data_IF_577056858884
#
_entry.id   IF_577056858884
#
_cell.length_a   1.000
_cell.length_b   1.000
_cell.length_c   1.000
_cell.angle_alpha   90.00
_cell.angle_beta   90.00
_cell.angle_gamma   90.00
#
_symmetry.space_group_name_H-M   'P 1'
#
loop_
_entity.id
_entity.type
_entity.pdbx_description
1 polymer ?
#
# COMPACT_ATOMS: atom_id res chain seq x y z
N UNK A 1 -18.97 10.35 -17.85
CA UNK A 1 -18.03 10.77 -17.94
C UNK A 1 -16.98 9.66 -17.90
N UNK A 2 -16.12 9.36 -19.06
CA UNK A 2 -15.30 8.32 -19.27
C UNK A 2 -14.04 8.92 -18.25
N UNK A 3 -13.88 8.08 -17.18
CA UNK A 3 -12.54 8.25 -16.57
C UNK A 3 -11.49 7.91 -17.65
N UNK A 4 -10.21 8.53 -17.80
CA UNK A 4 -9.48 8.07 -18.50
C UNK A 4 -8.82 7.20 -17.72
N UNK A 5 -8.65 5.64 -18.46
CA UNK A 5 -7.97 4.94 -17.60
C UNK A 5 -6.56 5.09 -17.54
N UNK A 6 -5.67 4.62 -16.89
CA UNK A 6 -4.48 5.15 -16.79
C UNK A 6 -4.00 4.20 -18.20
N UNK A 7 -2.72 3.77 -18.69
CA UNK A 7 -2.17 3.06 -19.86
C UNK A 7 -1.86 1.58 -18.63
N UNK A 8 -2.02 1.04 -19.69
CA UNK A 8 -2.11 -0.17 -19.01
C UNK A 8 -0.53 -0.97 -17.90
N UNK A 9 0.18 -0.27 -18.36
CA UNK A 9 1.60 -0.11 -17.62
C UNK A 9 1.66 0.08 -16.11
N UNK A 10 0.91 1.03 -15.97
CA UNK A 10 0.40 1.86 -15.17
C UNK A 10 -0.55 1.44 -13.99
N UNK A 11 -1.24 0.78 -15.00
CA UNK A 11 -2.47 -0.24 -13.64
C UNK A 11 -1.69 -1.39 -12.79
N UNK A 12 -0.50 -1.72 -13.20
CA UNK A 12 -0.31 -3.25 -12.15
C UNK A 12 1.35 -2.18 -11.47
N UNK A 13 1.27 -1.56 -11.92
CA UNK A 13 2.63 -0.47 -11.36
C UNK A 13 2.34 -0.72 -9.31
N UNK A 14 3.06 -0.92 -9.25
CA UNK A 14 3.44 -1.04 -7.43
C UNK A 14 3.63 0.19 -6.95
N UNK A 15 2.58 0.37 -5.70
CA UNK A 15 2.18 2.03 -4.85
C UNK A 15 2.88 1.61 -3.76
N UNK A 16 4.08 2.70 -3.59
CA UNK A 16 4.77 2.67 -2.53
C UNK A 16 4.23 3.89 -1.38
N UNK A 17 2.89 4.25 -1.53
CA UNK A 17 2.21 5.69 -0.99
C UNK A 17 1.55 5.63 0.25
N UNK A 18 1.79 4.21 0.98
CA UNK A 18 0.97 3.70 2.40
C UNK A 18 1.46 4.47 3.39
N UNK A 19 2.97 4.61 3.70
CA UNK A 19 3.94 5.16 4.60
C UNK A 19 4.20 3.84 5.22
N UNK A 20 4.10 2.78 5.37
CA UNK A 20 4.71 1.76 5.67
C UNK A 20 4.25 0.43 5.38
N UNK A 21 5.46 -0.34 5.84
CA UNK A 21 5.53 -1.64 4.45
C UNK A 21 3.84 -2.28 4.62
N UNK A 22 3.08 -2.28 5.91
CA UNK A 22 1.75 -3.45 5.72
C UNK A 22 1.09 -2.91 5.05
N UNK A 23 0.83 -1.38 4.80
CA UNK A 23 -0.52 -0.54 3.93
C UNK A 23 0.47 -0.14 2.75
N UNK A 24 1.71 -0.67 2.43
CA UNK A 24 2.05 -0.55 0.71
C UNK A 24 1.61 -2.45 -0.06
N UNK A 25 1.46 -3.14 1.21
CA UNK A 25 1.04 -4.49 1.03
C UNK A 25 -0.43 -4.41 0.57
N UNK A 26 -0.98 -3.66 1.40
CA UNK A 26 -2.50 -3.29 1.06
C UNK A 26 -3.03 -2.68 -0.28
N UNK A 27 -2.02 -1.70 -0.88
CA UNK A 27 -1.90 -1.23 -1.72
C UNK A 27 -1.57 -2.03 -3.39
N UNK A 28 -1.03 -3.35 -3.22
CA UNK A 28 -0.88 -3.86 -4.16
C UNK A 28 -2.58 -4.48 -4.62
N UNK A 29 -3.79 -4.42 -4.18
CA UNK A 29 -5.08 -3.83 -4.40
C UNK A 29 -5.53 -2.81 -4.79
N UNK A 30 -5.58 -2.32 -6.07
CA UNK A 30 -6.44 -1.29 -5.99
C UNK A 30 -7.54 -1.41 -6.28
N UNK A 31 -8.20 -0.12 -6.23
CA UNK A 31 -9.98 0.24 -6.96
C UNK A 31 -10.35 -0.97 -6.06
N UNK A 32 -10.34 -0.61 -4.51
CA UNK A 32 -11.18 -2.09 -4.18
C UNK A 32 -12.90 -1.69 -3.78
N UNK A 33 -13.09 -0.48 -4.36
CA UNK A 33 -14.56 -0.13 -4.10
C UNK A 33 -14.95 -0.21 -5.74
N UNK A 34 -14.32 -0.44 -6.88
CA UNK A 34 -14.42 -0.61 -7.94
C UNK A 34 -15.49 -2.16 -8.44
N UNK A 35 -16.29 -2.39 -9.52
CA UNK A 35 -16.65 -3.77 -9.40
C UNK A 35 -15.59 -4.69 -10.33
N UNK A 36 -14.59 -4.02 -10.62
CA UNK A 36 -13.28 -4.79 -11.01
C UNK A 36 -12.12 -3.95 -10.29
N UNK A 37 -11.68 -4.90 -8.82
CA UNK A 37 -10.82 -4.27 -8.05
C UNK A 37 -9.45 -4.48 -8.85
N UNK A 38 -8.29 -4.23 -9.10
CA UNK A 38 -7.02 -4.65 -9.87
C UNK A 38 -5.89 -5.07 -9.15
N UNK A 39 -5.89 -6.31 -9.25
CA UNK A 39 -4.54 -7.24 -8.59
C UNK A 39 -3.01 -6.89 -9.15
N UNK A 40 -2.60 -6.67 -7.91
CA UNK A 40 -0.98 -6.26 -8.96
C UNK A 40 -0.05 -7.45 -8.55
N UNK A 41 -0.20 -8.95 -7.39
CA UNK A 41 0.67 -9.66 -6.89
C UNK A 41 -0.43 -10.66 -7.64
N UNK A 42 -0.39 -10.85 -8.91
CA UNK A 42 -0.86 -11.74 -9.57
C UNK A 42 -0.36 -13.34 -9.77
N UNK A 43 1.24 -13.26 -9.53
CA UNK A 43 2.31 -14.36 -9.51
C UNK A 43 3.08 -13.99 -8.72
N UNK A 44 3.90 -15.51 -8.66
CA UNK A 44 5.09 -16.21 -8.19
C UNK A 44 6.10 -14.22 -7.79
N UNK A 45 6.41 -14.29 -9.53
CA UNK A 45 7.38 -13.29 -9.91
C UNK A 45 6.81 -12.03 -9.17
N UNK A 46 5.29 -11.09 -9.90
CA UNK A 46 4.71 -10.25 -8.87
C UNK A 46 5.04 -10.11 -7.22
N UNK A 47 4.68 -10.91 -6.91
CA UNK A 47 5.38 -11.12 -5.54
C UNK A 47 6.91 -10.88 -5.40
N UNK A 48 8.28 -11.56 -6.01
CA UNK A 48 9.63 -11.68 -5.72
C UNK A 48 9.49 -9.99 -6.14
N UNK A 49 9.08 -9.48 -7.05
CA UNK A 49 9.43 -8.18 -7.96
C UNK A 49 8.60 -6.81 -6.89
N UNK A 50 7.70 -6.86 -6.00
CA UNK A 50 7.39 -6.17 -5.17
C UNK A 50 7.95 -6.54 -3.51
N UNK A 51 8.68 -7.49 -3.39
CA UNK A 51 9.46 -7.65 -1.72
C UNK A 51 10.60 -7.29 -2.31
N UNK A 52 11.47 -6.96 -3.76
CA UNK A 52 12.77 -6.40 -3.75
C UNK A 52 12.10 -4.74 -3.62
N UNK A 53 11.33 -4.23 -4.41
CA UNK A 53 11.48 -3.09 -5.04
C UNK A 53 10.78 -2.32 -3.57
N UNK A 54 10.19 -3.25 -2.71
CA UNK A 54 10.08 -2.89 -0.94
C UNK A 54 10.77 -2.33 -0.08
N UNK A 55 12.13 -2.85 -0.70
CA UNK A 55 13.52 -3.20 0.23
C UNK A 55 13.23 -4.18 1.77
N UNK A 56 12.34 -5.13 1.15
CA UNK A 56 12.50 -5.97 2.32
C UNK A 56 13.55 -7.34 2.11
N UNK A 57 13.67 -7.21 0.90
CA UNK A 57 14.86 -8.75 1.09
C UNK A 57 15.60 -7.88 -0.11
N UNK A 58 17.07 -7.89 0.41
CA UNK A 58 18.30 -8.05 -0.41
C UNK A 58 18.79 -8.28 -1.52
N UNK A 59 18.45 -9.53 -1.67
CA UNK A 59 18.63 -10.71 -2.77
C UNK A 59 17.38 -11.28 -3.30
N UNK A 60 17.47 -11.43 -4.41
CA UNK A 60 15.98 -11.99 -5.32
C UNK A 60 15.24 -13.57 -4.64
N UNK A 61 14.24 -13.43 -3.82
CA UNK A 61 13.73 -14.57 -3.48
C UNK A 61 13.24 -15.67 -4.21
N UNK A 62 13.50 -17.08 -4.29
CA UNK A 62 12.68 -18.07 -4.92
C UNK A 62 10.76 -18.13 -4.18
N UNK A 63 9.85 -17.92 -4.89
CA UNK A 63 8.90 -17.32 -3.94
C UNK A 63 8.06 -18.52 -4.67
N UNK A 64 7.22 -19.38 -3.12
CA UNK A 64 6.30 -20.48 -3.45
C UNK A 64 4.88 -19.94 -3.91
N UNK A 65 4.17 -21.20 -4.50
CA UNK A 65 2.81 -20.58 -5.04
C UNK A 65 2.16 -19.97 -3.52
N UNK A 66 2.34 -21.38 -2.83
CA UNK A 66 2.14 -21.01 -1.00
C UNK A 66 2.11 -19.78 -0.51
N UNK A 67 3.31 -18.95 -1.08
CA UNK A 67 4.00 -18.14 -0.15
C UNK A 67 3.37 -16.62 -1.19
N UNK A 68 2.58 -16.50 -2.05
CA UNK A 68 1.96 -16.06 -3.01
C UNK A 68 0.64 -15.93 -1.76
N UNK A 69 0.08 -16.78 -2.03
CA UNK A 69 -1.41 -17.22 -1.50
C UNK A 69 -1.33 -16.59 0.07
N UNK A 70 -0.54 -16.86 0.85
CA UNK A 70 -0.05 -16.34 2.56
C UNK A 70 0.13 -14.84 1.76
N UNK A 71 0.69 -14.03 1.29
CA UNK A 71 1.12 -12.71 1.08
C UNK A 71 -0.48 -11.82 0.94
N UNK A 72 -1.40 -12.57 0.30
CA UNK A 72 -2.37 -12.50 -0.53
C UNK A 72 -3.53 -11.85 0.99
N UNK A 73 -3.15 -13.48 2.00
CA UNK A 73 -4.15 -13.45 2.99
C UNK A 73 -3.93 -12.46 3.94
N UNK A 74 -2.43 -12.36 4.56
CA UNK A 74 -2.17 -11.55 5.50
C UNK A 74 -2.31 -10.26 5.19
N UNK A 75 -2.53 -9.57 3.39
CA UNK A 75 -3.17 -8.15 3.00
C UNK A 75 -3.94 -8.20 3.25
N UNK A 76 -5.22 -8.75 3.25
CA UNK A 76 -6.33 -9.09 3.34
C UNK A 76 -6.80 -8.53 4.88
N UNK A 77 -6.11 -9.46 5.38
CA UNK A 77 -6.21 -9.56 7.00
C UNK A 77 -5.66 -7.74 7.58
N UNK A 78 -4.75 -7.76 7.10
CA UNK A 78 -4.18 -6.27 7.34
C UNK A 78 -5.63 -5.17 6.82
N UNK A 79 -6.08 -5.13 5.76
CA UNK A 79 -7.10 -4.26 5.32
C UNK A 79 -8.32 -4.18 6.15
N UNK A 80 -8.50 -5.50 6.48
CA UNK A 80 -9.99 -5.41 7.39
C UNK A 80 -9.86 -4.91 8.92
N UNK A 81 -8.49 -5.27 9.39
CA UNK A 81 -8.30 -4.49 10.62
C UNK A 81 -7.85 -3.36 10.74
N UNK A 82 -7.69 -2.55 9.62
CA UNK A 82 -7.48 -1.47 9.44
C UNK A 82 -8.65 -0.72 8.94
N UNK A 83 -9.80 -0.90 8.76
CA UNK A 83 -10.68 -0.81 7.84
C UNK A 83 -11.84 -0.85 9.60
N UNK A 84 -11.95 -1.66 10.04
CA UNK A 84 -12.76 -1.84 10.91
C UNK A 84 -12.22 -1.34 12.22
N UNK A 85 -11.02 -0.66 12.64
CA UNK A 85 -10.05 -0.08 13.53
C UNK A 85 -10.86 1.43 13.13
N UNK A 86 -10.69 1.80 11.89
CA UNK A 86 -10.96 3.51 11.49
C UNK A 86 -12.39 3.47 12.16
N UNK A 87 -13.05 2.28 11.45
CA UNK A 87 -14.79 2.18 11.55
C UNK A 87 -15.12 2.23 13.11
N UNK A 88 -14.74 1.80 14.27
CA UNK A 88 -14.72 1.71 15.46
C UNK A 88 -15.12 0.22 15.50
N UNK A 89 -15.04 -0.55 14.54
CA UNK A 89 -16.10 -1.64 14.19
C UNK A 89 -15.28 -3.07 15.44
N UNK A 90 -15.53 -4.63 15.81
CA UNK A 90 -15.27 -4.63 16.14
C UNK A 90 -14.02 -5.69 15.54
N UNK A 91 -13.10 -5.86 15.06
CA UNK A 91 -12.18 -6.72 14.87
C UNK A 91 -12.60 -8.13 14.68
N UNK A 92 -11.90 -8.99 13.43
CA UNK A 92 -12.16 -10.63 13.44
C UNK A 92 -11.19 -10.76 14.33
N UNK A 93 -11.30 -11.95 15.33
CA UNK A 93 -10.29 -12.35 15.86
C UNK A 93 -9.05 -13.55 15.29
N UNK A 94 -9.84 -13.85 14.22
CA UNK A 94 -9.16 -15.00 12.71
C UNK A 94 -8.07 -14.01 12.23
N UNK A 95 -8.31 -12.90 11.94
CA UNK A 95 -7.64 -11.65 11.49
C UNK A 95 -6.36 -11.53 12.16
N UNK A 96 -6.39 -11.39 13.43
CA UNK A 96 -5.63 -10.79 14.66
C UNK A 96 -4.85 -12.10 14.97
N UNK A 97 -5.37 -13.48 15.06
CA UNK A 97 -4.51 -14.70 15.10
C UNK A 97 -3.84 -15.10 13.91
N UNK A 98 -3.78 -14.46 12.95
CA UNK A 98 -3.42 -14.54 11.35
C UNK A 98 -2.28 -13.56 11.67
N UNK A 99 -2.60 -12.36 11.53
CA UNK A 99 -1.29 -11.27 12.22
C UNK A 99 0.03 -11.61 12.76
N UNK A 100 -0.70 -12.39 14.31
CA UNK A 100 0.15 -12.81 15.53
C UNK A 100 1.02 -13.67 15.22
N UNK A 101 0.08 -15.29 13.96
CA UNK A 101 1.05 -16.25 13.78
C UNK A 101 2.15 -15.64 12.55
N UNK A 102 1.92 -14.76 11.93
CA UNK A 102 3.45 -14.03 11.20
C UNK A 102 3.99 -13.64 11.89
N UNK A 103 3.97 -12.81 12.55
CA UNK A 103 4.53 -12.19 13.61
C UNK A 103 6.05 -12.76 14.12
N UNK A 104 6.09 -14.29 14.31
CA UNK A 104 6.67 -14.97 15.49
C UNK A 104 7.41 -15.42 14.37
N UNK A 105 7.44 -15.49 13.39
CA UNK A 105 8.32 -15.88 12.23
C UNK A 105 9.71 -15.37 12.49
N UNK A 106 10.97 -15.72 12.48
CA UNK A 106 12.07 -15.07 12.93
C UNK A 106 12.21 -14.12 11.37
N UNK A 107 13.25 -12.68 12.17
CA UNK A 107 13.07 -11.82 10.92
C UNK A 107 14.67 -12.37 10.24
N UNK A 108 14.78 -11.31 9.06
CA UNK A 108 16.15 -11.46 8.74
C UNK A 108 17.63 -11.09 9.48
N UNK A 109 18.14 -11.61 9.92
CA UNK A 109 19.73 -11.19 10.82
C UNK A 109 20.34 -10.64 9.61
N UNK A 110 20.57 -9.23 9.96
CA UNK A 110 21.58 -8.18 9.28
C UNK A 110 22.89 -8.66 10.12
N UNK A 111 23.67 -9.17 8.93
CA UNK A 111 25.51 -9.30 9.23
C UNK A 111 26.40 -8.39 8.43
N UNK A 112 27.55 -8.48 8.71
CA UNK A 112 28.20 -7.30 7.74
C UNK A 112 29.27 -8.52 7.51
N UNK A 113 29.65 -8.33 5.82
CA UNK A 113 30.61 -9.53 5.13
C UNK A 113 31.60 -7.96 4.34
N UNK A 114 32.71 -8.92 4.57
CA UNK A 114 34.43 -8.20 3.67
C UNK A 114 33.95 -8.82 2.33
N UNK A 115 33.82 -8.07 1.63
CA UNK A 115 34.31 -7.98 0.33
C UNK A 115 35.11 -7.24 -0.52
N UNK A 116 36.25 -7.46 -1.06
CA UNK A 116 37.05 -6.63 -1.59
C UNK A 116 37.05 -5.40 -1.36
N UNK A 117 37.67 -5.49 0.26
CA UNK A 117 38.26 -4.85 1.03
C UNK A 117 36.93 -3.75 1.53
N UNK A 118 36.10 -3.73 1.11
CA UNK A 118 34.24 -3.14 1.66
C UNK A 118 33.70 -3.75 2.77
N UNK A 119 32.77 -2.87 3.20
CA UNK A 119 31.77 -3.81 4.38
C UNK A 119 30.88 -3.63 3.44
N UNK A 120 29.82 -4.93 3.16
CA UNK A 120 28.28 -5.16 2.74
C UNK A 120 27.77 -5.53 3.84
N UNK A 121 26.36 -4.87 3.97
CA UNK A 121 25.29 -5.84 4.65
C UNK A 121 25.01 -6.72 4.06
N UNK A 122 24.71 -7.90 4.48
CA UNK A 122 24.11 -9.49 4.18
C UNK A 122 22.98 -9.50 5.16
N UNK A 123 21.75 -10.21 4.65
CA UNK A 123 20.89 -10.23 5.46
C UNK A 123 20.72 -12.10 5.08
N UNK A 124 20.93 -12.77 6.31
CA UNK A 124 21.10 -14.01 6.45
C UNK A 124 19.62 -14.88 6.79
N UNK A 125 18.49 -15.46 5.89
CA UNK A 125 17.54 -15.77 6.26
C UNK A 125 17.22 -17.21 5.52
N UNK A 126 17.17 -18.54 5.87
CA UNK A 126 16.54 -19.44 4.83
C UNK A 126 15.59 -19.48 4.58
N UNK A 127 14.68 -18.46 4.61
CA UNK A 127 13.26 -18.44 3.99
C UNK A 127 13.08 -16.82 3.89
N UNK A 128 13.63 -16.09 3.00
CA UNK A 128 13.54 -14.66 2.69
C UNK A 128 11.92 -14.45 2.70
N UNK A 129 11.06 -14.99 1.73
CA UNK A 129 9.57 -14.19 1.54
C UNK A 129 9.27 -14.29 2.58
N UNK A 130 9.17 -15.42 3.77
CA UNK A 130 8.43 -15.66 5.03
C UNK A 130 9.02 -14.70 6.21
N UNK A 131 10.68 -14.24 5.98
CA UNK A 131 11.20 -13.45 6.61
C UNK A 131 10.51 -11.69 6.48
N UNK A 132 10.20 -11.62 5.48
CA UNK A 132 9.63 -10.79 4.81
C UNK A 132 7.92 -9.95 5.11
N UNK A 133 7.46 -11.57 5.08
CA UNK A 133 6.23 -11.45 5.70
C UNK A 133 5.81 -10.83 7.31
N UNK A 134 7.43 -11.48 8.08
CA UNK A 134 7.01 -11.63 9.22
C UNK A 134 7.44 -9.61 9.54
N UNK A 135 8.18 -9.47 8.99
CA UNK A 135 8.72 -7.80 8.81
C UNK A 135 6.94 -6.99 8.44
N UNK A 136 6.18 -7.31 7.88
CA UNK A 136 5.36 -6.87 7.56
C UNK A 136 4.06 -6.96 8.70
N UNK A 137 4.07 -8.00 8.93
CA UNK A 137 2.90 -8.17 10.31
C UNK A 137 3.56 -7.72 11.24
N UNK A 138 4.74 -7.87 11.64
CA UNK A 138 4.74 -6.94 12.86
C UNK A 138 4.46 -5.34 12.92
N UNK A 139 4.86 -4.74 11.34
CA UNK A 139 4.81 -3.58 11.18
C UNK A 139 3.20 -2.96 11.63
N UNK A 140 2.88 -3.99 11.19
CA UNK A 140 1.03 -3.95 11.24
C UNK A 140 0.32 -3.98 12.75
N UNK A 141 1.21 -4.95 13.60
CA UNK A 141 0.82 -4.62 14.91
C UNK A 141 1.45 -3.02 15.36
N UNK A 142 2.74 -2.73 15.12
CA UNK A 142 3.27 -1.66 15.84
C UNK A 142 2.17 -0.50 15.46
N UNK A 143 1.18 -0.50 13.52
CA UNK A 143 -0.01 0.28 13.34
C UNK A 143 -0.90 0.84 14.51
N UNK A 144 -1.46 -1.17 14.63
CA UNK A 144 -2.62 -1.04 14.99
C UNK A 144 -2.85 -0.72 16.09
N UNK A 145 -1.53 -1.64 17.38
CA UNK A 145 -1.41 -1.45 18.52
C UNK A 145 -1.59 0.14 19.12
N UNK A 146 -0.98 0.99 18.68
CA UNK A 146 -0.82 2.60 18.65
C UNK A 146 -1.92 2.92 18.28
N UNK A 147 -2.35 3.90 19.55
CA UNK A 147 -3.59 4.82 18.94
C UNK A 147 -3.22 5.94 18.33
N UNK A 148 -2.12 6.55 18.25
CA UNK A 148 -1.71 7.50 17.69
C UNK A 148 -1.21 7.34 16.28
N UNK A 149 -0.64 5.82 16.31
CA UNK A 149 -0.13 5.39 14.65
C UNK A 149 -1.82 5.36 13.80
N UNK A 150 -2.50 4.52 14.40
CA UNK A 150 -3.87 4.13 13.98
C UNK A 150 -4.81 5.71 13.49
N UNK A 151 -4.88 6.58 14.37
CA UNK A 151 -5.14 7.65 13.87
C UNK A 151 -4.76 8.20 12.77
N UNK A 152 -3.77 8.61 12.24
CA UNK A 152 -3.12 9.02 11.74
C UNK A 152 -3.34 7.76 10.16
N UNK A 153 -4.01 6.88 10.22
CA UNK A 153 -4.14 6.45 8.86
C UNK A 153 -5.11 6.91 8.59
N UNK A 154 -5.17 7.49 7.42
CA UNK A 154 -6.74 7.98 6.19
C UNK A 154 -7.09 6.96 4.75
N UNK A 155 -7.83 6.57 4.22
CA UNK A 155 -7.72 6.74 2.98
C UNK A 155 -8.20 8.01 1.79
N UNK A 156 -7.83 7.69 1.05
CA UNK A 156 -7.37 8.59 -0.42
C UNK A 156 -8.65 8.71 -0.58
N UNK A 157 -8.52 10.32 -0.27
CA UNK A 157 -10.23 11.00 -0.85
C UNK A 157 -10.51 11.19 -2.55
N UNK A 158 -9.83 10.73 -3.17
CA UNK A 158 -10.01 10.45 -4.77
C UNK A 158 -10.85 9.30 -4.83
N UNK A 159 -11.77 9.27 -5.62
CA UNK A 159 -13.19 8.00 -5.68
C UNK A 159 -12.53 6.52 -6.33
N UNK A 160 -11.53 6.85 -7.05
CA UNK A 160 -10.91 6.00 -8.14
C UNK A 160 -9.66 5.18 -7.46
N UNK A 161 -8.98 6.00 -5.84
CA UNK A 161 -7.52 5.33 -5.28
C UNK A 161 -8.35 4.72 -4.46
N UNK A 162 -9.07 4.67 -3.17
CA UNK A 162 -8.70 3.90 -1.79
C UNK A 162 -7.66 3.28 -1.58
N UNK A 163 -6.79 4.24 -1.97
CA UNK A 163 -5.28 3.73 -0.99
C UNK A 163 -5.49 4.09 0.56
N UNK A 164 -5.02 3.47 1.79
CA UNK A 164 -4.77 3.41 2.60
C UNK A 164 -3.86 4.03 2.84
N UNK A 165 -3.31 5.12 3.79
CA UNK A 165 -2.03 5.64 3.66
C UNK A 165 -2.00 6.87 5.53
N UNK A 166 -0.72 6.04 5.70
CA UNK A 166 -0.38 6.99 7.32
C UNK A 166 -0.07 8.56 6.43
N UNK A 167 -0.61 9.12 7.41
CA UNK A 167 -0.39 11.11 7.37
C UNK A 167 0.67 11.14 7.90
N UNK A 168 2.25 11.43 7.80
CA UNK A 168 3.06 12.00 8.51
C UNK A 168 3.26 13.42 8.68
N UNK A 169 2.30 14.18 8.03
CA UNK A 169 2.39 15.72 8.05
C UNK A 169 1.91 15.78 9.12
N UNK A 170 2.89 17.15 9.28
CA UNK A 170 2.62 17.84 10.87
C UNK A 170 1.44 18.32 11.43
N UNK A 171 0.57 18.86 10.44
CA UNK A 171 -1.02 19.25 10.55
C UNK A 171 -1.61 18.21 10.59
N UNK A 172 -1.50 16.87 10.26
CA UNK A 172 -2.35 15.70 10.22
C UNK A 172 -3.43 16.17 8.96
N UNK A 173 -3.57 16.80 7.96
CA UNK A 173 -4.86 16.87 7.12
C UNK A 173 -4.68 16.66 5.79
N UNK A 174 -3.80 15.38 5.34
CA UNK A 174 -3.76 15.14 3.89
C UNK A 174 -4.82 14.15 3.71
N UNK A 175 -5.21 15.21 2.18
CA UNK A 175 -6.34 14.34 1.69
C UNK A 175 -5.77 13.09 0.58
N UNK A 176 -4.74 13.17 0.40
CA UNK A 176 -4.33 12.29 -0.92
C UNK A 176 -3.36 11.42 -0.27
N UNK A 177 -3.33 10.01 -1.07
CA UNK A 177 -1.78 9.79 -0.62
C UNK A 177 -0.78 10.16 -1.30
N UNK A 178 -0.82 10.50 -2.79
CA UNK A 178 0.17 11.74 -2.94
C UNK A 178 -0.18 12.60 -3.77
N UNK A 179 0.72 13.61 -3.61
CA UNK A 179 0.18 15.56 -4.32
C UNK A 179 0.52 15.01 -6.05
N UNK A 180 1.42 14.29 -6.30
CA UNK A 180 1.75 14.17 -7.58
C UNK A 180 0.75 13.42 -8.18
N UNK A 181 0.57 12.50 -7.83
CA UNK A 181 -0.52 11.51 -8.37
C UNK A 181 -2.24 11.64 -8.01
N UNK A 182 -2.50 11.92 -6.87
CA UNK A 182 -4.06 11.64 -6.46
C UNK A 182 -4.68 13.44 -6.29
N UNK A 183 -3.43 14.32 -5.78
CA UNK A 183 -3.33 15.78 -5.63
C UNK A 183 -3.83 16.57 -6.89
N UNK A 184 -2.88 16.34 -8.09
CA UNK A 184 -2.68 17.08 -9.29
C UNK A 184 -4.10 16.43 -10.00
N UNK A 185 -4.27 15.50 -10.19
CA UNK A 185 -5.39 15.02 -10.88
C UNK A 185 -6.49 15.46 -9.82
N UNK A 186 -7.05 15.22 -8.63
CA UNK A 186 -8.20 15.80 -8.00
C UNK A 186 -8.26 17.65 -8.45
N UNK A 187 -7.35 18.55 -8.50
CA UNK A 187 -7.25 19.67 -8.71
C UNK A 187 -7.42 20.12 -10.20
N UNK A 188 -6.69 19.41 -10.99
CA UNK A 188 -7.41 19.92 -12.60
C UNK A 188 -8.35 18.96 -12.50
N UNK A 189 -9.02 18.06 -12.45
CA UNK A 189 -10.95 17.79 -12.27
C UNK A 189 -11.93 18.77 -12.10
N UNK A 190 -11.37 19.42 -10.84
CA UNK A 190 -11.98 20.64 -10.11
C UNK A 190 -12.02 21.89 -10.74
N UNK A 191 -10.60 22.26 -11.61
CA UNK A 191 -10.54 23.21 -12.54
C UNK A 191 -11.37 23.27 -14.07
N UNK A 192 -11.19 22.43 -14.55
CA UNK A 192 -12.33 22.04 -15.24
C UNK A 192 -13.52 21.73 -15.52
N UNK A 193 -13.81 21.31 -14.16
CA UNK A 193 -15.23 21.38 -13.69
C UNK A 193 -15.81 23.34 -13.58
N UNK A 194 -15.05 23.89 -13.00
CA UNK A 194 -14.79 25.58 -13.22
C UNK A 194 -15.26 25.88 -14.46
N UNK A 195 -14.43 25.46 -15.23
CA UNK A 195 -14.19 26.57 -16.54
C UNK A 195 -15.58 25.29 -17.35
N UNK A 196 -16.11 24.87 -17.13
CA UNK A 196 -17.29 24.45 -17.50
C UNK A 196 -18.77 24.93 -17.03
N UNK A 197 -18.51 25.31 -15.72
CA UNK A 197 -19.83 25.98 -15.19
C UNK A 197 -19.53 27.54 -15.49
N UNK A 198 -18.65 27.97 -16.06
CA UNK A 198 -18.52 29.59 -16.44
C UNK A 198 -19.55 29.59 -17.43
N UNK A 199 -20.49 29.62 -17.51
CA UNK A 199 -21.62 30.36 -18.85
C UNK A 199 -20.66 31.55 -19.65
N UNK A 200 -20.36 31.49 -20.85
CA UNK A 200 -20.40 32.39 -21.51
C UNK A 200 -21.06 33.84 -21.47
N UNK A 201 -21.26 34.85 -21.33
CA UNK A 201 -22.16 35.79 -21.49
C UNK A 201 -21.79 35.87 -22.62
N UNK A 202 -23.27 35.22 -23.50
CA UNK A 202 -23.51 35.40 -24.77
C UNK A 202 -23.86 37.32 -24.93
N UNK A 203 -23.12 37.79 -25.92
CA UNK A 203 -23.04 39.45 -26.00
C UNK A 203 -24.35 39.30 -26.61
N UNK A 204 -25.49 40.01 -26.98
CA UNK A 204 -26.52 40.39 -27.54
C UNK A 204 -25.79 41.42 -28.83
N UNK A 205 -26.12 40.91 -30.07
CA UNK A 205 -26.08 42.61 -30.55
C UNK A 205 -26.91 43.15 -30.30
N UNK A 206 -26.38 44.56 -30.81
CA UNK A 206 -26.92 46.09 -30.63
C UNK A 206 -27.65 46.14 -32.31
#
# INVERSE_FOLDING_TARGET
>A
MKLEQPAADDLYSFRFRGGCPCLNLVATVGWRSASTPVERLRSTGDLTDWLMAAQLVTVRPKVMPYELTSARRLREAVYRLVMTTMKHQLPNPNDIALINRWSRIPQPVPTLKLEDGLLHLQEKTPQPTRAALSVIARDAILLLGSKKSILRVKECARPDCTLLFVDASRSGRRRWCSMDACGNRAKTVDYRKRLKGRKIPTKTPA
#
